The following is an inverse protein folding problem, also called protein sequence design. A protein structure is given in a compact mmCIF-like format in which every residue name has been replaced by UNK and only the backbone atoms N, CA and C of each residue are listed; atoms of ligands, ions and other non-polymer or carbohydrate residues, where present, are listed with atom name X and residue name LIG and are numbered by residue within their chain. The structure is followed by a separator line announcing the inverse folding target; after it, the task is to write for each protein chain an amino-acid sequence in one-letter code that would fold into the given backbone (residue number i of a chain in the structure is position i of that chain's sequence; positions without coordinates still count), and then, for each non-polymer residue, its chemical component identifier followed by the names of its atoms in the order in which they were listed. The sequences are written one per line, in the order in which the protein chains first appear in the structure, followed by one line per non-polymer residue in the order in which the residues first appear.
data_IF_459827499227
#
_entry.id   IF_459827499227
#
_cell.length_a   1.000
_cell.length_b   1.000
_cell.length_c   1.000
_cell.angle_alpha   90.00
_cell.angle_beta   90.00
_cell.angle_gamma   90.00
#
_symmetry.space_group_name_H-M   'P 1'
#
loop_
_entity.id
_entity.type
_entity.pdbx_description
1 polymer ?
#
# COMPACT_ATOMS: atom_id res chain seq x y z
N UNK A 1 47.02 -47.64 16.24
CA UNK A 1 46.12 -47.05 16.71
C UNK A 1 45.52 -45.43 15.71
N UNK A 2 44.53 -45.61 14.84
CA UNK A 2 43.65 -44.64 14.32
C UNK A 2 42.98 -43.36 15.38
N UNK A 3 43.88 -42.00 14.96
CA UNK A 3 43.24 -40.56 15.28
C UNK A 3 42.05 -40.43 14.40
N UNK A 4 41.64 -39.95 15.02
CA UNK A 4 39.47 -39.93 14.56
C UNK A 4 40.03 -37.99 13.85
N UNK A 5 38.89 -38.35 12.85
CA UNK A 5 39.07 -37.41 11.91
C UNK A 5 37.70 -35.98 12.25
N UNK A 6 38.24 -34.72 12.25
CA UNK A 6 37.61 -33.88 12.94
C UNK A 6 36.78 -32.79 11.52
N UNK A 7 35.39 -33.40 11.96
CA UNK A 7 34.52 -32.33 10.50
C UNK A 7 34.88 -31.26 10.96
N UNK A 8 35.04 -30.54 10.20
CA UNK A 8 34.59 -28.84 10.01
C UNK A 8 33.40 -28.48 9.19
N UNK A 9 32.55 -28.67 10.57
CA UNK A 9 31.01 -27.94 9.76
C UNK A 9 30.97 -26.73 9.48
N UNK A 10 31.03 -26.71 7.77
CA UNK A 10 30.60 -25.28 6.89
C UNK A 10 29.23 -25.64 7.65
N UNK A 11 28.86 -24.33 8.16
CA UNK A 11 27.31 -23.62 8.43
C UNK A 11 26.88 -22.69 6.83
N UNK A 12 25.88 -23.49 6.57
CA UNK A 12 25.27 -23.04 5.11
C UNK A 12 24.18 -22.14 5.88
N UNK A 13 24.41 -20.77 6.09
CA UNK A 13 23.73 -19.60 6.28
C UNK A 13 22.56 -19.50 5.05
N UNK A 14 21.37 -20.50 5.36
CA UNK A 14 20.19 -20.24 3.90
C UNK A 14 19.61 -19.01 4.81
N UNK A 15 19.88 -17.73 4.05
CA UNK A 15 19.11 -16.58 4.54
C UNK A 15 17.55 -16.82 3.71
N UNK A 16 16.81 -17.18 4.70
CA UNK A 16 15.45 -16.74 4.53
C UNK A 16 15.07 -15.66 4.07
N UNK A 17 14.85 -15.69 2.63
CA UNK A 17 13.92 -14.27 2.03
C UNK A 17 12.95 -13.66 3.08
N UNK A 18 12.75 -13.12 3.54
CA UNK A 18 11.54 -12.76 4.32
C UNK A 18 10.75 -11.75 3.47
N UNK A 19 9.66 -12.19 3.04
CA UNK A 19 8.89 -11.18 1.68
C UNK A 19 9.08 -9.80 2.35
N UNK A 20 9.53 -9.14 1.95
CA UNK A 20 9.65 -7.93 2.05
C UNK A 20 8.41 -7.05 1.67
N UNK A 21 7.55 -6.19 3.13
CA UNK A 21 6.31 -5.77 2.83
C UNK A 21 6.59 -4.48 2.46
N UNK A 22 5.34 -4.26 1.55
CA UNK A 22 4.62 -2.81 1.07
C UNK A 22 4.76 -2.00 2.58
N UNK A 23 5.18 -0.43 2.38
CA UNK A 23 4.60 0.35 3.19
C UNK A 23 3.54 0.73 3.29
N UNK A 24 2.53 0.42 4.76
CA UNK A 24 1.02 1.05 4.13
C UNK A 24 1.34 2.37 5.22
N UNK A 25 0.48 3.46 3.71
CA UNK A 25 0.89 4.02 4.52
C UNK A 25 -0.77 4.94 5.56
N UNK A 26 -1.32 4.87 4.70
CA UNK A 26 -2.61 4.82 5.48
C UNK A 26 -3.65 3.89 5.21
N UNK A 27 -5.11 3.77 6.03
CA UNK A 27 -5.96 2.34 5.57
C UNK A 27 -7.31 3.01 6.22
N UNK A 28 -8.67 2.41 5.67
CA UNK A 28 -9.84 2.85 6.39
C UNK A 28 -10.70 3.27 5.59
N UNK A 29 -12.01 3.60 5.68
CA UNK A 29 -13.10 3.91 5.15
C UNK A 29 -14.07 5.28 5.33
N UNK A 30 -14.79 5.61 4.51
CA UNK A 30 -14.97 6.81 4.14
C UNK A 30 -16.69 6.66 3.58
N UNK A 31 -17.34 7.74 4.12
CA UNK A 31 -18.90 8.69 3.16
C UNK A 31 -18.02 9.38 2.50
N UNK A 32 -18.57 9.33 1.55
CA UNK A 32 -18.04 10.90 0.30
C UNK A 32 -19.14 11.25 -0.09
N UNK A 33 -20.17 12.31 0.43
CA UNK A 33 -21.09 12.79 -0.32
C UNK A 33 -20.87 13.42 -1.56
N UNK A 34 -22.01 13.24 -2.35
CA UNK A 34 -21.77 14.20 -3.65
C UNK A 34 -22.03 15.88 -3.23
N UNK A 35 -21.23 16.95 -3.82
CA UNK A 35 -20.38 16.86 -4.71
C UNK A 35 -19.43 17.23 -3.67
N UNK A 36 -18.52 16.30 -3.39
CA UNK A 36 -17.48 16.46 -2.87
C UNK A 36 -15.64 15.64 -3.28
N UNK A 37 -14.74 15.74 -2.47
CA UNK A 37 -13.51 15.37 -2.87
C UNK A 37 -12.79 14.74 -1.61
N UNK A 38 -12.22 13.70 -2.17
CA UNK A 38 -10.98 12.63 -0.78
C UNK A 38 -9.81 12.75 -1.09
N UNK A 39 -9.25 12.69 -0.13
CA UNK A 39 -7.56 13.08 0.29
C UNK A 39 -6.80 11.66 0.63
N UNK A 40 -6.40 10.41 0.09
CA UNK A 40 -6.37 9.13 0.89
C UNK A 40 -5.18 9.50 1.80
N UNK A 41 -4.23 10.37 1.52
CA UNK A 41 -2.86 10.75 2.66
C UNK A 41 -3.51 11.24 4.29
N UNK A 42 -4.89 12.25 4.31
CA UNK A 42 -5.13 12.32 5.49
C UNK A 42 -6.81 11.74 5.71
N UNK A 43 -7.07 11.24 4.85
CA UNK A 43 -8.24 10.32 5.15
C UNK A 43 -10.01 11.36 5.44
N UNK A 44 -9.56 12.81 4.32
CA UNK A 44 -10.41 13.59 4.95
C UNK A 44 -11.08 14.33 3.68
N UNK A 45 -12.37 14.94 3.94
CA UNK A 45 -13.02 14.79 2.83
C UNK A 45 -13.46 16.06 2.88
N UNK A 46 -13.83 17.13 1.47
CA UNK A 46 -13.29 18.17 1.45
C UNK A 46 -14.64 18.83 0.28
N UNK A 47 -14.58 20.29 0.14
CA UNK A 47 -15.39 20.73 -1.22
C UNK A 47 -14.83 20.69 -2.16
N UNK A 48 -13.43 21.51 -2.49
CA UNK A 48 -12.61 21.80 -3.10
C UNK A 48 -11.09 21.86 -2.71
N UNK A 49 -10.28 20.98 -2.92
CA UNK A 49 -9.25 21.04 -2.01
C UNK A 49 -7.80 20.80 -3.23
N UNK A 50 -6.68 21.22 -3.11
CA UNK A 50 -5.61 20.89 -4.18
C UNK A 50 -4.98 19.36 -3.43
N UNK A 51 -5.26 19.09 -2.25
CA UNK A 51 -5.01 17.99 -1.73
C UNK A 51 -5.25 17.07 -2.53
N UNK A 52 -6.91 16.95 -2.32
CA UNK A 52 -7.48 15.79 -3.24
C UNK A 52 -6.96 14.92 -4.16
N UNK A 53 -7.53 13.47 -3.72
CA UNK A 53 -7.37 12.98 -5.06
C UNK A 53 -8.64 12.36 -6.25
N UNK A 54 -9.42 12.16 -5.15
CA UNK A 54 -10.44 11.61 -6.15
C UNK A 54 -12.19 12.84 -5.94
N UNK A 55 -12.81 13.17 -6.82
CA UNK A 55 -13.98 13.76 -6.82
C UNK A 55 -15.33 12.56 -7.27
N UNK A 56 -16.48 12.50 -6.29
CA UNK A 56 -17.57 11.75 -6.20
C UNK A 56 -18.57 12.94 -6.79
N UNK A 57 -18.64 13.23 -7.95
CA UNK A 57 -18.97 14.23 -8.81
C UNK A 57 -21.02 14.01 -8.54
N UNK A 58 -21.64 14.51 -8.69
CA UNK A 58 -23.30 14.77 -9.00
C UNK A 58 -23.10 15.06 -10.47
N UNK A 59 -23.86 14.64 -11.48
CA UNK A 59 -23.79 15.02 -12.82
C UNK A 59 -25.62 15.70 -13.11
N UNK A 60 -25.99 14.74 -12.05
CA UNK A 60 -27.84 14.66 -12.12
C UNK A 60 -28.37 14.09 -10.53
N UNK A 61 -29.71 14.93 -10.96
CA UNK A 61 -30.20 13.78 -9.35
C UNK A 61 -29.97 12.36 -8.89
N UNK A 62 -29.58 11.37 -9.97
CA UNK A 62 -29.09 10.18 -10.03
C UNK A 62 -27.96 10.00 -10.69
N UNK A 63 -27.47 10.93 -11.48
CA UNK A 63 -26.24 9.99 -12.28
C UNK A 63 -25.63 10.36 -11.10
N UNK A 64 -24.19 9.83 -11.16
CA UNK A 64 -22.87 10.18 -10.91
C UNK A 64 -21.56 9.75 -11.17
N UNK A 65 -20.49 9.80 -11.66
CA UNK A 65 -19.10 9.57 -11.62
C UNK A 65 -18.18 9.92 -10.75
N UNK A 66 -17.41 8.99 -10.60
CA UNK A 66 -15.67 9.16 -9.75
C UNK A 66 -14.79 9.68 -11.22
N UNK A 67 -14.03 10.84 -10.72
CA UNK A 67 -12.86 10.88 -11.37
C UNK A 67 -11.78 11.51 -10.81
N UNK A 68 -10.98 11.45 -11.43
CA UNK A 68 -9.33 12.49 -10.14
C UNK A 68 -10.14 14.33 -9.35
N UNK A 69 -9.37 14.55 -8.58
CA UNK A 69 -10.08 15.73 -7.75
C UNK A 69 -9.71 17.09 -8.89
N UNK A 70 -10.63 18.14 -8.87
CA UNK A 70 -10.81 19.57 -9.38
C UNK A 70 -9.67 20.24 -9.05
N UNK A 71 -8.85 20.89 -9.96
CA UNK A 71 -7.61 21.77 -9.58
C UNK A 71 -6.13 21.33 -9.75
N UNK A 72 -5.71 21.29 -10.47
CA UNK A 72 -4.60 20.74 -10.62
C UNK A 72 -4.11 19.75 -10.51
N UNK A 73 -5.08 18.79 -9.71
CA UNK A 73 -4.43 17.39 -9.09
C UNK A 73 -4.06 16.46 -10.33
N UNK A 74 -2.67 15.83 -9.98
CA UNK A 74 -2.24 15.40 -10.88
C UNK A 74 -2.72 13.70 -10.35
N UNK A 75 -3.62 12.97 -9.79
CA UNK A 75 -4.07 12.13 -9.10
C UNK A 75 -4.39 11.48 -10.86
N UNK A 76 -4.99 9.90 -10.39
CA UNK A 76 -5.10 9.37 -12.08
C UNK A 76 -5.80 8.35 -11.53
N UNK A 77 -6.98 7.57 -12.16
CA UNK A 77 -7.70 6.54 -11.83
C UNK A 77 -7.28 5.28 -13.22
N UNK A 78 -7.99 4.01 -12.06
CA UNK A 78 -7.78 2.90 -12.93
C UNK A 78 -9.08 2.51 -12.43
N UNK A 79 -10.06 1.60 -12.87
CA UNK A 79 -10.83 0.61 -12.98
C UNK A 79 -10.84 -0.51 -12.92
N UNK A 80 -10.94 -1.30 -11.81
CA UNK A 80 -10.27 -2.33 -11.73
C UNK A 80 -11.74 -3.58 -11.81
N UNK A 81 -12.63 -3.23 -11.28
CA UNK A 81 -14.54 -3.83 -11.81
C UNK A 81 -14.52 -5.03 -10.72
N UNK A 82 -14.69 -6.08 -11.15
CA UNK A 82 -15.07 -7.21 -9.86
C UNK A 82 -13.63 -7.77 -9.06
N UNK A 83 -12.46 -6.94 -9.43
CA UNK A 83 -11.25 -7.74 -8.60
C UNK A 83 -11.25 -7.59 -7.64
N UNK A 84 -11.25 -8.64 -6.49
CA UNK A 84 -11.24 -8.58 -5.06
C UNK A 84 -10.41 -7.50 -4.50
N UNK A 85 -10.62 -6.92 -3.74
CA UNK A 85 -9.89 -6.03 -2.89
C UNK A 85 -8.62 -6.61 -2.39
N UNK A 86 -8.83 -8.08 -1.24
CA UNK A 86 -7.87 -8.61 -0.81
C UNK A 86 -7.20 -9.33 -1.78
N UNK A 87 -7.46 -9.27 -3.22
CA UNK A 87 -6.11 -9.64 -4.08
C UNK A 87 -5.01 -9.01 -4.94
N UNK A 88 -5.64 -7.57 -4.59
CA UNK A 88 -4.32 -6.54 -5.33
C UNK A 88 -3.57 -6.53 -4.32
N UNK A 89 -2.56 -6.51 -4.58
CA UNK A 89 -1.02 -6.21 -3.78
C UNK A 89 -0.56 -4.79 -4.32
N UNK A 90 0.52 -4.02 -3.62
CA UNK A 90 1.19 -3.22 -3.77
C UNK A 90 1.97 -3.05 -5.59
N UNK A 91 2.64 -4.25 -5.88
CA UNK A 91 3.69 -4.56 -6.73
C UNK A 91 2.43 -4.71 -7.95
N UNK A 92 0.92 -5.16 -7.77
CA UNK A 92 0.13 -4.78 -8.94
C UNK A 92 -0.26 -3.32 -9.50
N UNK A 93 -0.55 -2.69 -8.09
CA UNK A 93 -0.82 -0.79 -8.37
C UNK A 93 0.20 -0.71 -8.81
N UNK A 94 1.29 -0.77 -8.54
CA UNK A 94 2.67 -0.26 -9.30
C UNK A 94 2.56 -0.80 -11.19
N UNK A 95 2.53 -2.01 -11.01
CA UNK A 95 2.24 -2.34 -12.30
C UNK A 95 1.58 -2.41 -13.56
N UNK A 96 0.34 -1.43 -12.96
CA UNK A 96 -0.92 -0.83 -13.45
C UNK A 96 -0.48 0.53 -14.44
N UNK A 97 -1.34 0.94 -15.54
CA UNK A 97 -1.29 2.03 -15.80
C UNK A 97 -2.80 2.94 -15.79
N UNK A 98 -2.46 3.96 -15.27
CA UNK A 98 -3.51 4.95 -14.52
C UNK A 98 -3.67 5.84 -15.87
N UNK A 99 -4.93 5.98 -16.27
CA UNK A 99 -5.32 6.59 -17.42
C UNK A 99 -6.91 7.00 -17.51
N UNK A 100 -7.67 6.37 -16.58
CA UNK A 100 -9.06 6.89 -16.69
C UNK A 100 -9.47 8.31 -16.02
N UNK A 101 -10.15 8.43 -17.09
CA UNK A 101 -10.55 10.03 -16.93
C UNK A 101 -11.45 10.41 -15.84
N UNK A 102 -12.40 9.47 -16.05
CA UNK A 102 -13.74 8.95 -14.97
C UNK A 102 -13.97 7.69 -15.16
N UNK A 103 -14.50 7.05 -13.93
CA UNK A 103 -15.11 5.60 -13.89
C UNK A 103 -16.74 5.71 -13.70
N UNK A 104 -17.40 5.82 -14.97
CA UNK A 104 -19.16 5.56 -14.89
C UNK A 104 -19.52 5.00 -13.02
N UNK A 105 -20.62 5.87 -12.67
CA UNK A 105 -21.28 5.64 -11.68
C UNK A 105 -22.23 5.10 -11.63
N UNK A 106 -23.19 4.70 -10.63
CA UNK A 106 -24.87 4.71 -10.58
C UNK A 106 -25.42 5.66 -11.45
N UNK A 107 -26.66 5.48 -12.01
CA UNK A 107 -27.43 3.93 -12.43
C UNK A 107 -26.86 3.04 -13.13
N UNK A 108 -26.11 3.98 -14.21
CA UNK A 108 -25.86 2.82 -15.34
C UNK A 108 -24.53 2.81 -15.43
N UNK A 109 -24.17 1.17 -16.44
CA UNK A 109 -22.67 0.72 -16.54
C UNK A 109 -21.97 1.01 -15.65
N UNK A 110 -21.87 0.78 -14.13
CA UNK A 110 -21.38 1.86 -13.31
C UNK A 110 -20.46 0.16 -12.83
N UNK A 111 -19.27 0.26 -13.45
CA UNK A 111 -17.41 -0.01 -12.78
C UNK A 111 -17.36 0.15 -11.32
N UNK A 112 -18.25 1.07 -10.47
CA UNK A 112 -18.33 1.36 -8.75
C UNK A 112 -19.63 0.60 -8.22
N UNK A 113 -20.10 -0.81 -8.99
CA UNK A 113 -20.82 -1.50 -8.21
C UNK A 113 -20.72 -1.86 -6.88
N UNK A 114 -21.00 -1.89 -5.86
CA UNK A 114 -20.87 -2.54 -4.41
C UNK A 114 -19.89 -3.95 -4.66
N UNK A 115 -18.47 -3.90 -4.27
CA UNK A 115 -17.88 -5.03 -4.05
C UNK A 115 -16.84 -5.03 -5.51
N UNK A 116 -16.93 -4.17 -6.22
CA UNK A 116 -16.39 -3.94 -7.26
C UNK A 116 -15.10 -2.78 -6.41
N UNK A 117 -14.23 -2.87 -7.42
CA UNK A 117 -13.33 -2.01 -6.70
C UNK A 117 -12.35 -0.97 -8.00
N UNK A 118 -11.07 0.04 -7.82
CA UNK A 118 -10.40 1.10 -8.56
C UNK A 118 -8.94 1.05 -7.96
N UNK A 119 -8.61 1.65 -8.46
CA UNK A 119 -6.65 2.49 -8.27
C UNK A 119 -6.66 3.56 -8.04
N UNK A 120 -5.99 4.24 -7.39
CA UNK A 120 -5.82 5.82 -7.88
C UNK A 120 -4.16 5.66 -7.31
N UNK A 121 -3.63 6.28 -8.55
CA UNK A 121 -2.02 7.14 -8.28
C UNK A 121 -2.81 8.32 -7.07
N UNK A 122 -2.53 9.01 -6.38
CA UNK A 122 -2.82 10.19 -5.81
C UNK A 122 -1.88 11.41 -5.98
N UNK A 123 -2.19 12.33 -6.25
CA UNK A 123 -1.82 13.54 -6.18
C UNK A 123 0.19 13.92 -5.61
N UNK A 124 0.10 12.94 -4.15
CA UNK A 124 1.55 12.69 -3.53
C UNK A 124 2.39 11.59 -4.57
N UNK A 125 1.71 11.02 -5.02
CA UNK A 125 2.57 9.72 -5.89
C UNK A 125 2.43 8.66 -5.11
N UNK A 126 1.76 8.53 -4.38
CA UNK A 126 1.11 6.87 -3.60
C UNK A 126 -0.14 6.16 -4.70
N UNK A 127 0.02 5.03 -4.22
CA UNK A 127 -0.95 4.55 -4.48
C UNK A 127 -2.52 3.84 -3.72
N UNK A 128 -3.08 3.77 -4.07
CA UNK A 128 -4.05 3.13 -3.25
C UNK A 128 -5.19 2.28 -3.92
N UNK A 129 -5.39 1.27 -3.28
CA UNK A 129 -6.50 0.48 -3.73
C UNK A 129 -7.59 0.84 -3.12
N UNK A 130 -8.80 0.66 -3.74
CA UNK A 130 -10.20 1.09 -3.29
C UNK A 130 -11.18 0.35 -3.60
N UNK A 131 -12.58 0.12 -2.52
CA UNK A 131 -13.60 -1.28 -2.70
C UNK A 131 -14.74 -0.37 -2.71
N UNK A 132 -15.69 -0.33 -3.41
CA UNK A 132 -16.85 0.60 -3.42
C UNK A 132 -17.67 -0.25 -2.28
N UNK A 133 -18.13 -0.06 -1.13
CA UNK A 133 -18.64 -0.94 0.32
C UNK A 133 -20.43 -0.68 0.09
N UNK A 134 -20.66 0.47 0.17
CA UNK A 134 -22.00 0.78 -0.20
C UNK A 134 -22.50 2.35 -0.71
N UNK A 135 -23.73 2.44 -1.09
CA UNK A 135 -24.58 3.50 -1.15
C UNK A 135 -25.29 3.88 -0.49
N UNK A 136 -25.44 5.68 -0.44
CA UNK A 136 -26.50 6.17 0.49
C UNK A 136 -27.82 6.28 -0.18
N UNK A 137 -28.71 5.51 0.52
CA UNK A 137 -30.26 5.26 -0.14
C UNK A 137 -31.12 5.57 0.28
N UNK A 138 -30.72 6.56 1.58
CA UNK A 138 -32.21 7.30 2.03
C UNK A 138 -32.92 8.25 1.95
N UNK A 139 -32.97 8.82 0.61
CA UNK A 139 -34.06 9.95 0.24
C UNK A 139 -34.39 9.39 -1.04
N UNK A 140 -35.74 9.49 -1.59
CA UNK A 140 -36.20 9.42 -2.99
C UNK A 140 -35.90 10.60 -3.96
N UNK A 141 -34.81 9.97 -4.83
CA UNK A 141 -34.68 11.16 -5.84
C UNK A 141 -33.11 11.34 -5.54
N UNK A 142 -32.42 11.05 -4.39
CA UNK A 142 -31.12 11.65 -4.36
C UNK A 142 -30.33 9.52 -3.76
N UNK A 143 -30.87 8.32 -4.89
CA UNK A 143 -30.42 7.08 -4.57
C UNK A 143 -29.08 7.46 -4.94
N UNK A 144 -27.31 6.83 -4.26
CA UNK A 144 -26.59 7.20 -4.67
C UNK A 144 -25.67 8.33 -4.43
N UNK A 145 -26.27 9.20 -3.39
CA UNK A 145 -25.80 10.64 -3.04
C UNK A 145 -24.36 10.62 -2.89
N UNK A 146 -24.13 9.78 -1.96
CA UNK A 146 -23.21 9.38 -1.00
C UNK A 146 -22.18 8.11 -1.05
N UNK A 147 -21.21 7.75 -1.62
CA UNK A 147 -20.31 6.36 -2.02
C UNK A 147 -19.93 6.27 -0.39
N UNK A 148 -19.93 5.37 -0.28
CA UNK A 148 -18.98 4.02 0.65
C UNK A 148 -17.70 3.67 0.43
N UNK A 149 -16.47 3.97 0.41
CA UNK A 149 -15.67 3.39 0.12
C UNK A 149 -14.47 2.48 1.29
N UNK A 150 -13.76 1.64 1.22
CA UNK A 150 -12.78 1.04 1.73
C UNK A 150 -11.61 0.93 1.07
N UNK A 151 -10.36 1.18 1.59
CA UNK A 151 -9.22 1.52 1.13
C UNK A 151 -8.07 1.64 1.85
N UNK A 152 -6.63 1.19 0.96
CA UNK A 152 -4.76 0.88 1.50
C UNK A 152 -4.72 1.87 0.74
N UNK A 153 -3.57 2.75 1.50
CA UNK A 153 -2.90 3.92 0.74
C UNK A 153 -1.19 2.96 0.83
N UNK A 154 -0.42 2.90 -0.37
CA UNK A 154 1.23 2.62 -0.11
C UNK A 154 2.03 3.43 -0.47
N UNK A 155 3.44 3.00 -0.30
CA UNK A 155 4.26 4.56 -0.58
C UNK A 155 4.71 4.25 -1.92
N UNK A 156 4.57 3.16 -2.70
CA UNK A 156 5.02 2.98 -4.02
C UNK A 156 6.68 2.21 -3.93
N UNK A 157 7.03 2.14 -2.91
CA UNK A 157 8.09 1.81 -2.92
C UNK A 157 8.78 0.07 -3.18
N UNK A 158 9.30 -0.32 -3.90
CA UNK A 158 9.27 -1.96 -3.75
C UNK A 158 9.80 -2.38 -2.61
N UNK A 159 9.05 -3.09 -1.86
CA UNK A 159 9.56 -3.33 -0.53
C UNK A 159 10.98 -3.44 -0.52
N UNK A 160 11.90 -2.94 0.81
CA UNK A 160 13.31 -2.89 1.44
C UNK A 160 13.69 -4.32 1.42
N UNK A 161 14.04 -4.93 0.96
CA UNK A 161 15.16 -5.83 1.35
C UNK A 161 16.23 -5.82 2.35
N UNK A 162 16.05 -6.16 3.97
CA UNK A 162 17.29 -6.06 4.61
C UNK A 162 18.36 -6.62 3.98
N UNK A 163 19.48 -5.77 3.67
CA UNK A 163 20.51 -5.99 2.90
C UNK A 163 21.52 -7.27 3.67
N UNK A 164 21.88 -8.71 3.54
CA UNK A 164 22.20 -9.78 4.76
C UNK A 164 23.31 -9.47 5.23
N UNK A 165 24.36 -8.31 4.74
CA UNK A 165 25.28 -7.99 4.92
C UNK A 165 25.02 -6.82 6.02
N UNK A 166 24.03 -6.47 6.80
CA UNK A 166 23.97 -5.39 7.63
C UNK A 166 24.10 -6.04 9.28
N UNK A 167 23.45 -7.27 9.17
CA UNK A 167 23.33 -7.98 10.85
C UNK A 167 24.50 -9.01 10.59
N UNK A 168 25.43 -9.28 9.52
CA UNK A 168 26.36 -10.73 9.34
C UNK A 168 27.72 -9.15 10.02
N UNK A 169 27.63 -8.45 9.41
CA UNK A 169 28.80 -7.34 9.93
C UNK A 169 28.33 -6.84 11.47
N UNK A 170 27.00 -6.91 12.22
CA UNK A 170 26.85 -6.75 13.55
C UNK A 170 27.20 -7.56 14.13
N UNK A 171 27.13 -9.03 13.90
CA UNK A 171 27.33 -9.89 14.26
C UNK A 171 28.63 -10.45 14.43
N UNK A 172 29.36 -10.20 13.28
CA UNK A 172 30.63 -10.26 13.36
C UNK A 172 31.52 -9.51 14.48
N UNK A 173 30.97 -8.36 14.44
CA UNK A 173 31.45 -7.17 15.64
C UNK A 173 31.49 -7.41 17.21
N UNK A 174 30.44 -8.40 17.22
CA UNK A 174 30.54 -8.57 18.67
C UNK A 174 31.28 -9.90 18.73
N UNK A 175 31.23 -10.53 17.83
CA UNK A 175 31.85 -11.78 18.13
C UNK A 175 33.88 -11.81 17.97
N UNK A 176 34.45 -10.66 17.54
CA UNK A 176 35.43 -10.36 17.55
C UNK A 176 35.84 -9.95 18.76
N UNK A 177 34.75 -8.68 19.30
CA UNK A 177 35.39 -7.96 20.46
C UNK A 177 35.19 -9.15 21.86
N UNK A 178 34.62 -10.57 21.64
CA UNK A 178 34.41 -11.37 22.91
C UNK A 178 35.87 -12.39 22.72
N UNK A 179 36.55 -12.89 21.26
CA UNK A 179 37.53 -13.24 21.11
C UNK A 179 38.77 -12.40 21.65
N UNK A 180 38.77 -10.94 21.71
CA UNK A 180 40.08 -10.38 21.57
C UNK A 180 40.39 -10.59 23.03
N UNK A 181 39.78 -10.70 24.22
CA UNK A 181 39.46 -10.26 25.75
C UNK A 181 40.04 -11.87 26.01
N UNK A 182 40.28 -12.98 25.53
CA UNK A 182 40.20 -14.46 26.12
C UNK A 182 42.28 -14.31 25.73
N UNK A 183 42.60 -13.84 24.72
CA UNK A 183 44.24 -13.86 24.49
C UNK A 183 44.99 -12.96 25.24
N UNK A 184 45.47 -12.63 26.44
CA UNK A 184 46.29 -11.84 26.87
C UNK A 184 46.51 -12.86 28.79
N UNK A 185 47.41 -13.46 28.68
CA UNK A 185 48.48 -13.88 29.97
C UNK A 185 48.68 -14.94 29.38
N UNK A 186 50.19 -14.54 29.32
CA UNK A 186 51.86 -15.11 29.22
C UNK A 186 52.17 -16.46 30.37
N UNK A 187 52.34 -17.18 30.31
CA UNK A 187 53.65 -17.96 30.75
C UNK A 187 54.49 -17.65 32.04
N UNK A 188 54.33 -18.44 33.21
CA UNK A 188 54.84 -19.57 33.80
C UNK A 188 56.27 -18.85 34.80
N UNK A 189 56.66 -19.36 35.89
CA UNK A 189 57.41 -19.52 36.29
C UNK A 189 57.29 -19.77 38.35
N UNK A 190 57.54 -20.51 38.88
CA UNK A 190 58.42 -21.37 39.08
C UNK A 190 57.31 -22.42 40.15
#
# INVERSE_FOLDING_TARGET
MKHKAILALLGLALAWSMPSQASLINSGSAWIPGTFQFDFESGTISGVSPTADIFWNQLTGTTRQLQPAFLNSTAALLALGNTPFAGITETDLLGYVYSTPFIEGPPGGSLLDVGNTFAVLTAEGHYAKVEVTDYGTGTVGRDFYDIHIAYALFDGQPASVPEPGSFALLALGLAAATVARQHIHPGRQR
#
